data_IF_229530142212
#
_entry.id   IF_229530142212
#
_cell.length_a   1.000
_cell.length_b   1.000
_cell.length_c   1.000
_cell.angle_alpha   90.00
_cell.angle_beta   90.00
_cell.angle_gamma   90.00
#
_symmetry.space_group_name_H-M   'P 1'
#
loop_
_entity.id
_entity.type
_entity.pdbx_description
1 polymer ?
#
# COMPACT_ATOMS: atom_id res chain seq x y z
N UNK A 1 3.19 -22.48 -45.49
CA UNK A 1 2.20 -22.66 -44.44
C UNK A 1 1.02 -22.65 -45.67
N UNK A 2 0.18 -23.41 -45.85
CA UNK A 2 -0.79 -23.28 -46.91
C UNK A 2 -2.00 -23.63 -46.70
N UNK A 3 -2.66 -23.57 -45.34
CA UNK A 3 -3.76 -24.27 -44.86
C UNK A 3 -4.85 -23.28 -44.84
N UNK A 4 -5.66 -22.99 -46.42
CA UNK A 4 -6.86 -21.78 -46.10
C UNK A 4 -7.63 -22.24 -44.58
N UNK A 5 -7.71 -22.98 -43.96
CA UNK A 5 -9.05 -23.24 -42.98
C UNK A 5 -7.83 -22.33 -41.25
N UNK A 6 -6.92 -22.63 -41.09
CA UNK A 6 -5.51 -22.30 -40.29
C UNK A 6 -6.03 -20.39 -40.78
N UNK A 7 -5.84 -20.28 -42.01
CA UNK A 7 -6.15 -18.54 -42.25
C UNK A 7 -7.20 -17.67 -41.77
N UNK A 8 -8.48 -18.73 -42.22
CA UNK A 8 -9.90 -18.37 -41.97
C UNK A 8 -10.17 -18.03 -40.30
N UNK A 9 -9.40 -18.86 -39.80
CA UNK A 9 -9.83 -19.57 -38.21
C UNK A 9 -8.79 -17.92 -37.39
N UNK A 10 -7.64 -17.72 -37.60
CA UNK A 10 -6.60 -16.44 -37.56
C UNK A 10 -7.67 -15.14 -37.93
N UNK A 11 -8.11 -15.49 -38.69
CA UNK A 11 -9.02 -13.95 -39.42
C UNK A 11 -9.79 -13.84 -38.70
N UNK A 12 -11.04 -14.97 -38.51
CA UNK A 12 -11.79 -14.50 -37.64
C UNK A 12 -11.77 -14.32 -36.22
N UNK A 13 -10.48 -14.85 -35.61
CA UNK A 13 -10.29 -14.59 -33.87
C UNK A 13 -9.62 -13.10 -33.91
N UNK A 14 -8.92 -12.57 -35.44
CA UNK A 14 -8.83 -10.89 -35.05
C UNK A 14 -10.01 -10.06 -35.31
N UNK A 15 -10.90 -10.74 -36.13
CA UNK A 15 -12.32 -9.74 -36.27
C UNK A 15 -13.09 -10.10 -35.02
N UNK A 16 -13.05 -10.76 -34.16
CA UNK A 16 -13.62 -11.33 -32.84
C UNK A 16 -13.05 -10.25 -31.84
N UNK A 17 -11.47 -10.07 -32.32
CA UNK A 17 -11.00 -9.90 -31.01
C UNK A 17 -10.85 -8.23 -30.60
N UNK A 18 -11.61 -7.69 -31.58
CA UNK A 18 -11.58 -5.93 -31.54
C UNK A 18 -9.63 -5.50 -31.61
N UNK A 19 -9.02 -5.29 -32.58
CA UNK A 19 -7.45 -4.80 -32.78
C UNK A 19 -6.78 -5.90 -31.38
N UNK A 20 -6.01 -6.63 -31.64
CA UNK A 20 -5.20 -6.98 -30.35
C UNK A 20 -4.59 -6.49 -29.51
N UNK A 21 -4.12 -5.18 -30.63
CA UNK A 21 -3.31 -3.98 -30.02
C UNK A 21 -3.82 -3.05 -29.58
N UNK A 22 -5.01 -2.98 -29.74
CA UNK A 22 -5.64 -1.82 -28.88
C UNK A 22 -6.30 -2.10 -27.16
N UNK A 23 -6.68 -3.80 -27.27
CA UNK A 23 -6.49 -4.75 -26.11
C UNK A 23 -5.17 -4.98 -25.51
N UNK A 24 -4.25 -4.99 -26.10
CA UNK A 24 -2.99 -5.08 -25.13
C UNK A 24 -2.80 -3.41 -24.47
N UNK A 25 -3.24 -2.54 -25.30
CA UNK A 25 -2.75 -1.11 -25.07
C UNK A 25 -3.64 -0.52 -23.70
N UNK A 26 -4.71 -1.39 -23.61
CA UNK A 26 -6.25 -1.03 -22.67
C UNK A 26 -5.86 -1.73 -21.76
N UNK A 27 -5.33 -3.12 -21.47
CA UNK A 27 -5.09 -3.83 -20.52
C UNK A 27 -3.94 -3.31 -20.07
N UNK A 28 -2.44 -2.95 -20.78
CA UNK A 28 -1.06 -2.02 -19.58
C UNK A 28 -1.54 -0.72 -19.41
N UNK A 29 -3.07 0.04 -19.95
CA UNK A 29 -3.07 1.27 -19.28
C UNK A 29 -3.97 0.91 -17.96
N UNK A 30 -5.02 -0.24 -17.94
CA UNK A 30 -5.47 -0.51 -16.33
C UNK A 30 -4.73 -1.02 -15.50
N UNK A 31 -3.92 -2.20 -16.09
CA UNK A 31 -2.69 -2.77 -14.86
C UNK A 31 -1.61 -1.08 -14.13
N UNK A 32 -1.28 -0.33 -15.47
CA UNK A 32 -0.60 1.02 -14.39
C UNK A 32 -1.66 1.91 -13.99
N UNK A 33 -2.81 1.71 -14.18
CA UNK A 33 -3.77 2.78 -12.85
C UNK A 33 -3.99 1.85 -11.79
N UNK A 34 -4.18 0.55 -11.99
CA UNK A 34 -3.71 -0.46 -10.88
C UNK A 34 -2.89 -0.25 -9.76
N UNK A 35 -1.79 -0.15 -10.37
CA UNK A 35 -0.42 -0.12 -9.79
C UNK A 35 -0.27 1.40 -9.24
N UNK A 36 -0.31 2.11 -9.69
CA UNK A 36 -0.81 3.52 -8.89
C UNK A 36 -1.57 3.93 -8.00
N UNK A 37 -2.98 3.09 -8.49
CA UNK A 37 -3.53 3.57 -7.13
C UNK A 37 -3.42 2.67 -5.91
N UNK A 38 -2.97 1.40 -6.24
CA UNK A 38 -1.84 0.61 -5.05
C UNK A 38 -1.26 1.17 -4.44
N UNK A 39 -0.15 1.86 -4.89
CA UNK A 39 0.59 2.47 -4.35
C UNK A 39 0.23 4.20 -3.59
N UNK A 40 -0.46 4.47 -4.27
CA UNK A 40 -0.81 5.68 -3.33
C UNK A 40 -1.96 5.32 -1.72
N UNK A 41 -2.15 4.06 -2.27
CA UNK A 41 -3.02 4.16 -0.77
C UNK A 41 -2.22 3.38 -0.28
N UNK A 42 -1.26 2.40 -0.42
CA UNK A 42 0.11 1.92 0.44
C UNK A 42 0.75 3.22 1.58
N UNK A 43 1.05 3.97 0.24
CA UNK A 43 1.57 5.30 0.78
C UNK A 43 1.04 5.70 2.05
N UNK A 44 -0.10 6.35 1.36
CA UNK A 44 -1.41 6.73 2.85
C UNK A 44 -1.16 6.04 4.12
N UNK A 45 -1.99 5.07 4.07
CA UNK A 45 -1.81 3.63 4.83
C UNK A 45 -0.25 3.66 5.78
N UNK A 46 0.95 3.41 5.15
CA UNK A 46 1.99 4.38 5.61
C UNK A 46 2.01 4.73 6.62
N UNK A 47 1.68 6.42 5.74
CA UNK A 47 1.96 7.61 5.89
C UNK A 47 0.68 7.68 7.57
N UNK A 48 -0.02 7.16 7.62
CA UNK A 48 -0.68 7.48 8.87
C UNK A 48 -0.21 6.94 9.51
N UNK A 49 -0.17 5.24 9.56
CA UNK A 49 0.29 4.33 10.43
C UNK A 49 1.60 5.17 11.17
N UNK A 50 2.80 5.34 10.61
CA UNK A 50 4.05 6.66 11.02
C UNK A 50 3.63 7.45 11.63
N UNK A 51 2.44 8.37 11.49
CA UNK A 51 1.87 9.64 11.62
C UNK A 51 1.60 9.08 13.20
N UNK A 52 0.55 8.24 13.60
CA UNK A 52 -0.11 7.73 14.68
C UNK A 52 0.89 7.42 15.69
N UNK A 53 2.13 6.76 14.97
CA UNK A 53 3.13 6.33 15.97
C UNK A 53 4.01 7.13 16.34
N UNK A 54 4.05 8.40 15.59
CA UNK A 54 5.22 9.49 15.82
C UNK A 54 4.16 10.52 17.11
N UNK A 55 3.00 10.66 16.67
CA UNK A 55 1.96 10.99 17.82
C UNK A 55 1.61 10.47 19.01
N UNK A 56 2.37 9.36 19.02
CA UNK A 56 2.07 8.21 20.33
C UNK A 56 3.14 8.29 21.20
N UNK A 57 4.27 8.54 20.40
CA UNK A 57 6.08 8.47 20.94
C UNK A 57 5.81 10.22 21.42
N UNK A 58 5.19 11.36 21.05
CA UNK A 58 5.29 12.65 21.45
C UNK A 58 4.20 12.54 22.99
N UNK A 59 3.28 11.93 22.54
CA UNK A 59 2.39 12.15 23.88
C UNK A 59 3.45 11.68 24.95
N UNK A 60 3.76 10.09 24.85
CA UNK A 60 4.54 9.28 25.95
C UNK A 60 5.64 10.17 26.48
N UNK A 61 6.54 10.97 25.53
CA UNK A 61 7.48 11.68 26.14
C UNK A 61 6.92 12.46 27.27
N UNK A 62 5.90 13.67 26.41
CA UNK A 62 5.12 14.46 27.35
C UNK A 62 4.83 14.22 28.67
N UNK A 63 3.67 12.79 28.81
CA UNK A 63 3.59 12.00 30.09
C UNK A 63 4.51 11.62 30.81
N UNK A 64 5.69 11.37 30.54
CA UNK A 64 6.83 10.82 31.36
C UNK A 64 7.72 12.18 31.65
N UNK A 65 7.62 13.31 31.49
CA UNK A 65 8.20 14.32 31.61
C UNK A 65 7.23 14.77 32.91
N UNK A 66 5.86 14.60 32.92
CA UNK A 66 4.76 14.91 33.94
C UNK A 66 5.03 13.79 35.10
N UNK A 67 5.77 13.15 34.70
CA UNK A 67 5.83 11.97 36.00
C UNK A 67 4.82 10.66 35.90
N UNK A 68 4.17 10.66 34.61
CA UNK A 68 3.49 10.11 34.59
C UNK A 68 3.84 8.05 34.28
N UNK A 69 3.72 7.34 35.54
CA UNK A 69 3.88 6.19 35.35
C UNK A 69 3.54 5.23 33.73
N UNK A 70 4.97 4.43 33.79
CA UNK A 70 5.41 3.61 32.30
C UNK A 70 4.32 2.90 31.98
N UNK A 71 3.98 1.67 33.12
CA UNK A 71 2.72 0.72 32.56
C UNK A 71 1.33 1.92 32.06
N UNK A 72 1.10 2.59 33.00
CA UNK A 72 0.04 3.45 32.66
C UNK A 72 -0.18 4.24 30.98
N UNK A 73 0.88 4.56 30.77
CA UNK A 73 1.52 4.45 29.60
C UNK A 73 1.14 4.04 28.56
N UNK A 74 2.06 2.78 28.74
CA UNK A 74 2.00 1.45 27.87
C UNK A 74 0.73 0.25 27.58
N UNK A 75 -0.96 0.76 28.65
CA UNK A 75 -2.00 0.85 28.64
C UNK A 75 -2.60 1.60 28.05
N UNK A 76 -2.57 2.86 27.34
CA UNK A 76 -3.19 4.01 26.81
C UNK A 76 -2.87 4.09 25.20
N UNK A 77 -0.94 4.00 25.51
CA UNK A 77 -0.56 4.67 24.10
C UNK A 77 -0.80 3.38 22.66
N UNK A 78 -0.77 2.36 23.40
CA UNK A 78 -0.35 1.49 21.92
C UNK A 78 1.15 0.95 22.09
N UNK A 79 2.03 2.28 22.54
CA UNK A 79 3.35 1.22 23.10
C UNK A 79 4.08 0.26 24.07
N UNK A 80 4.89 -0.20 23.21
CA UNK A 80 5.44 -1.25 24.50
C UNK A 80 6.49 -1.06 25.46
N UNK A 81 6.28 -0.96 26.94
CA UNK A 81 6.69 -0.57 27.88
C UNK A 81 8.56 -0.52 27.56
N UNK A 82 9.06 -1.49 26.75
CA UNK A 82 10.28 -1.37 26.27
C UNK A 82 10.94 -0.04 25.20
N UNK A 83 9.53 0.32 24.76
CA UNK A 83 9.87 1.82 23.17
C UNK A 83 9.68 2.97 24.38
N UNK A 84 9.05 2.07 25.94
CA UNK A 84 8.69 4.37 26.28
C UNK A 84 9.98 3.80 27.38
N UNK A 85 10.59 3.13 27.84
CA UNK A 85 11.80 3.06 28.67
C UNK A 85 13.01 3.26 27.44
N UNK A 86 12.77 3.19 26.41
CA UNK A 86 14.23 3.43 25.50
C UNK A 86 13.60 5.23 25.03
N UNK A 87 12.92 5.60 25.49
CA UNK A 87 12.44 7.07 25.03
C UNK A 87 13.24 7.47 25.92
N UNK A 88 12.87 7.28 27.46
CA UNK A 88 13.47 7.75 28.69
C UNK A 88 15.29 7.62 28.51
N UNK A 89 15.56 7.30 27.82
CA UNK A 89 17.22 7.26 27.68
C UNK A 89 17.76 8.60 26.15
N UNK A 90 16.46 8.66 25.88
CA UNK A 90 16.77 9.98 24.55
C UNK A 90 17.19 11.24 25.69
#
# INVERSE_FOLDING_TARGET
>A
MNEPVLKKAMDTLEFLSQDAEARRLYEDRQKYLHDKASMIEEALAEGEARGEKRKAIQMALELLKHGVDTAAIAKSSGLSEEEIIALRKQ
#
